data_IF_068390434375
#
_entry.id   IF_068390434375
#
_cell.length_a   1.000
_cell.length_b   1.000
_cell.length_c   1.000
_cell.angle_alpha   90.00
_cell.angle_beta   90.00
_cell.angle_gamma   90.00
#
_symmetry.space_group_name_H-M   'P 1'
#
loop_
_entity.id
_entity.type
_entity.pdbx_description
1 polymer ?
#
# COMPACT_ATOMS: atom_id res chain seq x y z
N UNK A 1 -5.05 -23.56 -25.21
CA UNK A 1 -5.77 -23.91 -24.01
C UNK A 1 -5.39 -22.60 -23.28
N UNK A 2 -6.13 -22.35 -21.82
CA UNK A 2 -5.42 -21.24 -20.95
C UNK A 2 -4.44 -21.73 -20.38
N UNK A 3 -3.96 -20.53 -20.06
CA UNK A 3 -3.00 -20.16 -18.67
C UNK A 3 -2.89 -20.32 -17.63
N UNK A 4 -2.26 -20.72 -16.42
CA UNK A 4 -2.62 -20.60 -15.16
C UNK A 4 -1.62 -19.25 -14.90
N UNK A 5 -2.49 -18.38 -13.91
CA UNK A 5 -1.90 -17.37 -13.41
C UNK A 5 -2.24 -16.94 -12.42
N UNK A 6 -1.49 -15.69 -11.40
CA UNK A 6 -1.55 -15.59 -9.87
C UNK A 6 -3.01 -14.92 -9.71
N UNK A 7 -3.98 -15.36 -8.82
CA UNK A 7 -5.08 -15.18 -7.91
C UNK A 7 -5.01 -13.27 -7.45
N UNK A 8 -3.71 -13.27 -6.65
CA UNK A 8 -3.29 -12.05 -6.34
C UNK A 8 -3.42 -10.88 -7.38
N UNK A 9 -2.15 -11.07 -8.50
CA UNK A 9 -2.48 -10.35 -9.78
C UNK A 9 -3.84 -10.30 -10.00
N UNK A 10 -4.50 -11.20 -10.31
CA UNK A 10 -5.64 -10.55 -10.50
C UNK A 10 -6.78 -9.86 -10.35
N UNK A 11 -6.56 -10.19 -8.58
CA UNK A 11 -7.11 -8.94 -8.04
C UNK A 11 -6.82 -7.58 -8.09
N UNK A 12 -5.32 -7.23 -7.84
CA UNK A 12 -5.20 -6.48 -8.20
C UNK A 12 -5.45 -5.42 -9.20
N UNK A 13 -5.52 -6.19 -10.49
CA UNK A 13 -5.75 -5.60 -11.67
C UNK A 13 -7.60 -4.93 -11.64
N UNK A 14 -8.26 -6.03 -10.63
CA UNK A 14 -9.83 -5.84 -10.99
C UNK A 14 -9.79 -4.34 -9.65
N UNK A 15 -9.49 -4.51 -8.82
CA UNK A 15 -9.25 -3.45 -8.01
C UNK A 15 -8.99 -1.88 -8.35
N UNK A 16 -7.56 -2.04 -9.12
CA UNK A 16 -7.01 -0.81 -9.85
C UNK A 16 -8.35 -0.23 -10.92
N UNK A 17 -8.75 -1.95 -12.18
CA UNK A 17 -9.63 -1.05 -13.01
C UNK A 17 -11.22 -0.33 -12.46
N UNK A 18 -11.69 -1.08 -10.86
CA UNK A 18 -12.66 -0.34 -10.19
C UNK A 18 -12.53 1.28 -9.95
N UNK A 19 -11.32 1.37 -9.42
CA UNK A 19 -11.14 2.59 -8.57
C UNK A 19 -11.13 3.62 -9.67
N UNK A 20 -10.15 3.26 -11.14
CA UNK A 20 -9.96 3.92 -12.50
C UNK A 20 -11.33 4.22 -12.72
N UNK A 21 -12.58 3.30 -12.99
CA UNK A 21 -13.80 3.43 -13.50
C UNK A 21 -14.44 4.60 -12.42
N UNK A 22 -14.17 4.18 -11.07
CA UNK A 22 -14.74 5.38 -9.87
C UNK A 22 -14.56 6.91 -10.43
N UNK A 23 -13.36 7.13 -10.55
CA UNK A 23 -12.55 8.69 -10.83
C UNK A 23 -12.97 8.90 -12.67
N UNK A 24 -13.22 8.06 -13.70
CA UNK A 24 -13.73 8.63 -14.58
C UNK A 24 -15.34 8.81 -14.59
N UNK A 25 -15.60 7.98 -13.62
CA UNK A 25 -17.17 8.79 -13.71
C UNK A 25 -17.38 9.63 -12.84
N UNK A 26 -16.79 10.13 -11.09
CA UNK A 26 -16.56 11.59 -11.07
C UNK A 26 -15.80 12.78 -11.93
N UNK A 27 -15.33 12.36 -12.63
CA UNK A 27 -14.48 13.24 -14.25
C UNK A 27 -16.20 13.58 -14.81
N UNK A 28 -16.59 12.38 -15.31
CA UNK A 28 -17.91 12.83 -16.16
C UNK A 28 -18.80 13.85 -15.33
N UNK A 29 -18.99 13.55 -14.16
CA UNK A 29 -20.69 14.43 -13.70
C UNK A 29 -20.21 15.98 -13.28
N UNK A 30 -18.28 16.16 -13.07
CA UNK A 30 -18.05 17.30 -13.04
C UNK A 30 -18.29 18.13 -14.09
N UNK A 31 -17.88 17.27 -15.70
CA UNK A 31 -17.95 17.98 -16.85
C UNK A 31 -19.41 18.41 -17.30
N UNK A 32 -21.06 18.29 -16.29
CA UNK A 32 -22.10 18.24 -16.82
C UNK A 32 -22.93 19.42 -15.85
N UNK A 33 -22.07 19.88 -15.17
CA UNK A 33 -22.46 21.21 -14.53
C UNK A 33 -23.21 21.19 -12.84
N UNK A 34 -22.85 20.10 -12.63
CA UNK A 34 -22.94 19.83 -10.78
C UNK A 34 -21.60 20.12 -10.25
N UNK A 35 -21.73 21.38 -9.41
CA UNK A 35 -21.05 21.48 -8.43
C UNK A 35 -21.21 20.82 -6.98
N UNK A 36 -20.15 20.41 -6.14
CA UNK A 36 -20.08 19.99 -4.98
C UNK A 36 -19.58 18.67 -4.69
N UNK A 37 -18.38 18.44 -4.82
CA UNK A 37 -17.74 16.56 -4.59
C UNK A 37 -16.76 16.40 -4.45
N UNK A 38 -15.73 17.12 -3.36
CA UNK A 38 -14.31 17.29 -3.22
C UNK A 38 -13.64 16.35 -2.92
N UNK A 39 -12.58 15.82 -3.78
CA UNK A 39 -10.98 14.95 -3.40
C UNK A 39 -11.68 13.66 -2.85
N UNK A 40 -13.22 13.01 -2.95
CA UNK A 40 -13.03 11.45 -1.83
C UNK A 40 -12.46 10.57 -2.41
N UNK A 41 -12.26 9.67 -1.71
CA UNK A 41 -11.68 8.61 -1.82
C UNK A 41 -12.92 7.48 -3.06
N UNK A 42 -12.43 6.46 -3.94
CA UNK A 42 -13.02 5.74 -4.16
C UNK A 42 -13.94 4.93 -3.18
N UNK A 43 -15.07 4.25 -3.57
CA UNK A 43 -15.50 3.20 -2.44
C UNK A 43 -14.49 2.31 -2.47
N UNK A 44 -13.14 1.87 -3.45
CA UNK A 44 -12.82 0.60 -3.61
C UNK A 44 -11.50 1.59 -2.38
N UNK A 45 -11.06 2.52 -2.03
CA UNK A 45 -10.25 2.78 -1.42
C UNK A 45 -10.40 3.05 -0.24
N UNK A 46 -12.07 3.11 0.38
CA UNK A 46 -12.88 3.18 1.44
C UNK A 46 -12.51 1.76 1.75
N UNK A 47 -13.22 0.80 1.02
CA UNK A 47 -13.22 -0.45 1.41
C UNK A 47 -12.01 -1.35 1.96
N UNK A 48 -10.84 -1.01 1.20
CA UNK A 48 -9.89 -1.78 0.90
C UNK A 48 -8.15 -1.07 0.99
N UNK A 49 -8.71 0.38 1.11
CA UNK A 49 -7.76 1.10 1.55
C UNK A 49 -7.31 1.52 2.48
N UNK A 50 -5.49 1.55 3.04
CA UNK A 50 -4.87 1.25 4.40
C UNK A 50 -4.16 2.54 3.90
N UNK A 51 -3.17 2.54 4.80
CA UNK A 51 -1.92 3.59 4.77
C UNK A 51 -0.50 2.55 5.88
N UNK A 52 0.59 2.81 5.19
CA UNK A 52 1.32 2.25 5.61
C UNK A 52 2.81 2.65 6.05
N UNK A 53 2.95 3.19 7.27
CA UNK A 53 4.03 3.84 7.24
C UNK A 53 5.87 3.26 7.00
N UNK A 54 6.70 3.24 6.32
CA UNK A 54 7.96 2.80 7.01
C UNK A 54 8.57 4.21 7.66
N UNK A 55 9.56 4.02 8.60
CA UNK A 55 10.35 4.58 9.31
C UNK A 55 11.77 3.83 8.78
N UNK A 56 12.65 5.20 8.52
CA UNK A 56 14.10 4.88 8.99
C UNK A 56 14.70 4.90 9.74
N UNK A 57 15.30 4.80 11.19
CA UNK A 57 16.22 5.70 11.98
C UNK A 57 17.64 5.21 12.05
N UNK A 58 18.54 6.41 11.55
CA UNK A 58 19.92 6.32 11.88
C UNK A 58 20.47 5.91 12.98
N UNK A 59 21.38 5.16 13.40
CA UNK A 59 21.74 4.71 14.36
C UNK A 59 22.93 5.41 14.94
N UNK A 60 23.35 6.35 14.02
CA UNK A 60 24.61 7.41 14.31
C UNK A 60 24.02 8.85 14.86
N UNK A 61 23.05 9.19 14.05
CA UNK A 61 22.48 10.63 14.37
C UNK A 61 21.65 10.65 14.87
N UNK A 62 20.23 9.70 14.70
CA UNK A 62 19.38 9.69 15.47
C UNK A 62 17.87 9.90 14.88
N UNK A 63 18.81 10.62 13.46
CA UNK A 63 17.56 11.50 12.70
C UNK A 63 16.65 9.99 11.77
N UNK A 64 15.47 10.50 11.79
CA UNK A 64 14.18 9.52 11.54
C UNK A 64 13.57 10.30 10.29
N UNK A 65 13.83 9.41 9.26
CA UNK A 65 12.91 9.67 7.76
C UNK A 65 11.50 8.86 7.91
N UNK A 66 10.78 9.08 7.73
CA UNK A 66 9.03 8.55 7.58
C UNK A 66 8.49 8.84 6.27
N UNK A 67 8.16 7.96 5.69
CA UNK A 67 7.42 7.48 4.89
C UNK A 67 6.08 6.80 4.81
N UNK A 68 4.85 7.39 4.11
CA UNK A 68 3.44 6.89 4.01
C UNK A 68 3.00 6.65 2.91
N UNK A 69 2.79 5.29 2.84
CA UNK A 69 2.28 4.39 1.33
C UNK A 69 0.75 4.29 1.63
N UNK A 70 0.07 4.68 1.01
CA UNK A 70 -1.36 3.82 0.54
C UNK A 70 -1.20 2.68 0.25
N UNK A 71 -1.31 1.75 0.95
CA UNK A 71 -1.93 0.11 0.93
C UNK A 71 -3.13 -0.23 0.18
N UNK A 72 -3.22 -1.43 -0.78
CA UNK A 72 -4.82 -2.15 -0.97
C UNK A 72 -4.77 -3.29 -0.51
N UNK A 73 -3.63 -4.03 0.65
CA UNK A 73 -3.24 -5.32 0.45
C UNK A 73 -1.96 -5.09 1.38
N UNK A 74 -2.12 -6.66 2.40
CA UNK A 74 -0.46 -6.55 3.00
C UNK A 74 0.07 -7.82 2.42
N UNK A 75 0.94 -7.82 2.09
CA UNK A 75 1.45 -9.25 1.65
C UNK A 75 2.56 -9.71 2.56
N UNK A 76 2.01 -11.15 3.76
CA UNK A 76 2.65 -10.91 4.44
C UNK A 76 3.95 -12.53 4.36
N UNK A 77 4.61 -12.88 4.84
CA UNK A 77 5.37 -13.35 5.09
C UNK A 77 5.20 -14.87 5.94
N UNK A 78 4.91 -15.98 5.31
CA UNK A 78 4.32 -17.31 6.39
C UNK A 78 5.14 -17.98 6.67
N UNK A 79 6.32 -17.81 5.96
CA UNK A 79 7.91 -18.68 6.36
C UNK A 79 8.15 -18.68 7.89
N UNK A 80 8.15 -19.63 8.24
CA UNK A 80 8.25 -20.33 10.00
C UNK A 80 7.88 -19.06 10.85
N UNK A 81 5.82 -18.88 10.44
CA UNK A 81 4.93 -18.55 11.11
C UNK A 81 4.31 -19.50 11.20
N UNK A 82 3.60 -19.86 12.80
CA UNK A 82 2.38 -20.51 13.19
C UNK A 82 1.03 -20.27 13.06
N UNK A 83 0.80 -18.48 12.56
CA UNK A 83 -0.25 -18.28 12.43
C UNK A 83 -0.53 -16.71 11.92
N UNK A 84 -1.69 -16.29 10.72
CA UNK A 84 -1.69 -15.20 10.90
C UNK A 84 -1.54 -13.82 11.44
N UNK A 85 -1.65 -14.23 12.99
CA UNK A 85 -0.93 -13.22 13.77
C UNK A 85 0.18 -12.66 13.65
N UNK A 86 0.91 -14.14 13.97
CA UNK A 86 2.51 -14.54 13.98
C UNK A 86 3.51 -13.37 12.65
N UNK A 87 2.70 -14.08 11.76
CA UNK A 87 3.45 -13.58 10.35
C UNK A 87 2.87 -11.72 10.53
N UNK A 88 2.00 -11.83 11.20
CA UNK A 88 1.31 -9.54 10.61
C UNK A 88 2.55 -9.40 11.79
N UNK A 89 2.82 -9.91 13.14
CA UNK A 89 4.06 -9.23 13.74
C UNK A 89 5.29 -9.08 13.17
N UNK A 90 5.76 -10.18 12.81
CA UNK A 90 6.73 -10.39 11.94
C UNK A 90 7.11 -9.48 10.50
N UNK A 91 5.88 -9.12 10.13
CA UNK A 91 5.95 -7.70 8.73
C UNK A 91 6.01 -6.52 9.75
N UNK A 92 5.68 -6.11 11.08
CA UNK A 92 5.86 -4.57 11.58
C UNK A 92 7.34 -4.85 12.65
N UNK A 93 8.01 -5.77 12.05
CA UNK A 93 9.50 -6.17 13.22
C UNK A 93 10.35 -4.76 12.54
N UNK A 94 11.11 -4.56 13.40
CA UNK A 94 12.24 -3.85 13.05
C UNK A 94 13.15 -4.41 12.38
N UNK A 95 14.07 -4.08 11.29
CA UNK A 95 14.81 -4.30 11.04
C UNK A 95 16.65 -4.00 10.51
N UNK A 96 17.43 -4.20 11.24
CA UNK A 96 18.48 -3.27 10.98
C UNK A 96 19.16 -3.42 9.61
N UNK A 97 18.81 -2.13 9.24
CA UNK A 97 19.56 -2.43 7.33
C UNK A 97 21.63 -1.92 7.68
N UNK A 98 21.98 -3.19 7.78
CA UNK A 98 23.50 -3.19 7.20
C UNK A 98 24.04 -3.73 5.84
N UNK A 99 25.40 -3.68 6.19
CA UNK A 99 26.33 -4.52 4.95
C UNK A 99 25.53 -3.75 3.32
N UNK A 100 25.50 -4.30 2.60
CA UNK A 100 25.08 -4.02 1.33
C UNK A 100 23.76 -3.15 1.40
N UNK A 101 22.75 -3.14 2.21
CA UNK A 101 21.37 -2.29 2.14
C UNK A 101 21.26 -0.95 3.41
N UNK A 102 22.97 -0.44 3.38
CA UNK A 102 22.69 0.34 4.49
C UNK A 102 22.07 1.80 3.78
N UNK A 103 21.47 2.28 4.79
CA UNK A 103 20.20 3.50 4.45
C UNK A 103 21.33 4.95 4.10
N UNK A 104 21.15 5.63 3.38
CA UNK A 104 22.14 6.56 3.08
C UNK A 104 21.15 7.73 3.94
N UNK A 105 21.75 8.25 4.87
CA UNK A 105 21.68 9.43 5.69
C UNK A 105 21.47 11.04 5.28
N UNK A 106 20.41 11.36 5.56
CA UNK A 106 20.62 12.86 4.34
C UNK A 106 20.93 14.07 6.18
N UNK A 107 20.93 13.48 6.75
CA UNK A 107 20.68 14.41 8.01
C UNK A 107 21.89 14.36 8.60
#
# INVERSE_FOLDING_TARGET
CGRQEDAHEFLRYVIDACHNSCLRLKKIRKKGGGGGGDGGASIVKEIFGGALQSQVKCLCCGYESNKVDEIMDISLDVFHSNSLKDSMQKFFQPEVLDGNNKYKCDG
#
